data_IF_204110042148
#
_entry.id   IF_204110042148
#
_cell.length_a   1.000
_cell.length_b   1.000
_cell.length_c   1.000
_cell.angle_alpha   90.00
_cell.angle_beta   90.00
_cell.angle_gamma   90.00
#
_symmetry.space_group_name_H-M   'P 1'
#
loop_
_entity.id
_entity.type
_entity.pdbx_description
1 polymer ?
#
# COMPACT_ATOMS: atom_id res chain seq x y z
N UNK A 1 7.57 -29.22 -61.91
CA UNK A 1 7.00 -30.18 -61.69
C UNK A 1 6.28 -29.90 -60.25
N UNK A 2 5.29 -29.86 -60.29
CA UNK A 2 3.56 -29.92 -60.71
C UNK A 2 3.22 -29.73 -59.20
N UNK A 3 2.05 -28.84 -58.98
CA UNK A 3 0.96 -28.86 -58.01
C UNK A 3 -0.15 -29.96 -58.87
N UNK A 4 -0.83 -30.72 -58.28
CA UNK A 4 -2.18 -29.79 -58.08
C UNK A 4 -3.06 -29.92 -56.61
N UNK A 5 -4.27 -28.91 -56.20
CA UNK A 5 -4.91 -29.17 -55.51
C UNK A 5 -6.26 -29.61 -55.99
N UNK A 6 -7.75 -29.63 -55.73
CA UNK A 6 -8.41 -29.58 -54.75
C UNK A 6 -9.18 -30.28 -54.83
N UNK A 7 -10.31 -30.61 -53.76
CA UNK A 7 -11.83 -30.80 -53.62
C UNK A 7 -12.50 -30.59 -52.66
N UNK A 8 -13.38 -29.62 -52.22
CA UNK A 8 -14.40 -28.65 -52.46
C UNK A 8 -15.83 -29.53 -51.64
N UNK A 9 -16.84 -28.56 -51.69
CA UNK A 9 -17.62 -28.61 -50.36
C UNK A 9 -18.92 -29.34 -50.68
N UNK A 10 -19.87 -29.10 -49.76
CA UNK A 10 -20.82 -27.76 -50.22
C UNK A 10 -21.61 -27.35 -48.66
N UNK A 11 -21.90 -26.52 -48.80
CA UNK A 11 -22.66 -25.27 -47.56
C UNK A 11 -24.25 -25.47 -48.03
N UNK A 12 -24.31 -25.13 -46.39
CA UNK A 12 -25.72 -24.90 -45.90
C UNK A 12 -25.90 -23.83 -45.28
N UNK A 13 -26.75 -22.70 -46.08
CA UNK A 13 -26.91 -21.51 -45.27
C UNK A 13 -27.71 -21.14 -44.02
N UNK A 14 -27.12 -19.79 -43.56
CA UNK A 14 -28.56 -18.86 -43.10
C UNK A 14 -29.11 -19.64 -41.93
N UNK A 15 -29.53 -19.31 -40.80
CA UNK A 15 -30.66 -18.17 -40.39
C UNK A 15 -30.22 -17.15 -39.02
N UNK A 16 -30.39 -15.63 -39.19
CA UNK A 16 -30.52 -15.12 -38.44
C UNK A 16 -31.27 -14.81 -37.48
N UNK A 17 -30.89 -14.78 -36.55
CA UNK A 17 -31.74 -14.26 -35.13
C UNK A 17 -31.12 -13.28 -34.22
N UNK A 18 -31.14 -12.25 -33.69
CA UNK A 18 -30.82 -11.62 -32.42
C UNK A 18 -31.41 -12.31 -31.70
N UNK A 19 -30.80 -12.85 -30.75
CA UNK A 19 -30.88 -13.13 -29.06
C UNK A 19 -31.14 -12.02 -28.56
N UNK A 20 -32.10 -11.50 -28.12
CA UNK A 20 -32.03 -10.13 -27.16
C UNK A 20 -31.59 -10.40 -25.90
N UNK A 21 -30.44 -10.55 -25.47
CA UNK A 21 -30.16 -10.73 -23.69
C UNK A 21 -31.04 -9.53 -23.35
N UNK A 22 -31.90 -9.92 -22.26
CA UNK A 22 -32.87 -9.71 -21.07
C UNK A 22 -31.70 -9.12 -20.24
N UNK A 23 -31.55 -7.60 -19.57
CA UNK A 23 -30.90 -7.15 -18.61
C UNK A 23 -31.44 -7.84 -17.40
N UNK A 24 -30.32 -8.39 -16.87
CA UNK A 24 -31.48 -9.30 -15.82
C UNK A 24 -31.83 -7.78 -14.75
N UNK A 25 -32.58 -7.77 -13.77
CA UNK A 25 -32.59 -6.69 -12.84
C UNK A 25 -31.50 -6.35 -11.74
N UNK A 26 -31.06 -4.88 -12.09
CA UNK A 26 -30.03 -5.16 -11.05
C UNK A 26 -30.26 -4.35 -9.82
N UNK A 27 -30.16 -5.30 -8.70
CA UNK A 27 -30.60 -4.64 -7.20
C UNK A 27 -30.96 -3.34 -6.71
N UNK A 28 -31.46 -2.84 -7.07
CA UNK A 28 -31.43 -1.45 -6.89
C UNK A 28 -31.86 -1.30 -4.68
N UNK A 29 -30.44 -1.67 -4.95
CA UNK A 29 -29.94 -1.10 -3.35
C UNK A 29 -30.37 0.48 -2.84
N UNK A 30 -31.58 0.57 -2.80
CA UNK A 30 -31.83 1.70 -2.07
C UNK A 30 -31.03 2.21 -0.78
N UNK A 31 -29.81 2.37 -1.03
CA UNK A 31 -29.22 2.95 0.75
C UNK A 31 -29.71 3.64 1.56
N UNK A 32 -29.89 3.02 2.76
CA UNK A 32 -30.78 3.56 3.61
C UNK A 32 -29.76 4.71 4.09
N UNK A 33 -30.53 6.09 3.89
CA UNK A 33 -29.81 7.47 4.33
C UNK A 33 -29.25 7.26 5.96
N UNK A 34 -28.21 7.26 6.22
CA UNK A 34 -27.11 6.89 8.01
C UNK A 34 -27.46 8.30 8.70
N UNK A 35 -27.92 8.93 8.09
CA UNK A 35 -28.70 10.31 9.17
C UNK A 35 -29.43 9.98 10.58
N UNK A 36 -29.57 9.30 11.21
CA UNK A 36 -30.34 9.33 12.44
C UNK A 36 -29.96 7.60 13.14
N UNK A 37 -28.93 7.28 12.61
CA UNK A 37 -28.15 5.88 13.33
C UNK A 37 -27.55 6.36 14.75
N UNK A 38 -28.25 6.08 16.28
CA UNK A 38 -27.86 6.56 17.46
C UNK A 38 -26.58 5.02 17.46
N UNK A 39 -25.29 6.28 18.32
CA UNK A 39 -24.01 5.85 18.25
C UNK A 39 -24.30 4.06 18.93
N UNK A 40 -24.81 3.84 19.88
CA UNK A 40 -24.86 2.36 20.26
C UNK A 40 -25.61 0.93 19.27
N UNK A 41 -26.08 1.53 18.08
CA UNK A 41 -26.34 0.62 17.20
C UNK A 41 -24.71 -0.01 16.03
N UNK A 42 -24.10 0.83 15.96
CA UNK A 42 -23.03 0.68 14.94
C UNK A 42 -21.67 -0.45 15.70
N UNK A 43 -22.10 -0.66 17.28
CA UNK A 43 -21.30 -1.23 18.09
C UNK A 43 -21.40 -2.85 17.83
N UNK A 44 -22.79 -2.78 17.92
CA UNK A 44 -23.67 -4.52 17.73
C UNK A 44 -23.79 -5.16 16.10
N UNK A 45 -22.99 -4.46 15.39
CA UNK A 45 -22.68 -5.23 13.88
C UNK A 45 -21.55 -4.83 13.36
N UNK A 46 -20.56 -5.23 13.48
CA UNK A 46 -19.31 -5.40 13.08
C UNK A 46 -19.03 -4.93 11.23
N UNK A 47 -20.20 -5.66 10.54
CA UNK A 47 -20.40 -5.37 9.01
C UNK A 47 -20.93 -3.97 9.13
N UNK A 48 -21.50 -3.29 9.39
CA UNK A 48 -22.26 -1.77 9.69
C UNK A 48 -21.38 -0.93 9.85
N UNK A 49 -20.04 -1.12 10.82
CA UNK A 49 -19.17 -0.42 11.10
C UNK A 49 -18.26 0.16 10.18
N UNK A 50 -17.67 -1.35 9.14
CA UNK A 50 -17.16 -1.32 8.20
C UNK A 50 -17.73 -0.49 6.58
N UNK A 51 -18.55 -0.96 6.61
CA UNK A 51 -19.74 -0.16 5.51
C UNK A 51 -19.58 1.90 5.93
N UNK A 52 -20.06 1.60 7.00
CA UNK A 52 -19.66 3.30 7.73
C UNK A 52 -18.30 3.89 6.81
N UNK A 53 -16.91 3.06 7.49
CA UNK A 53 -15.73 3.21 7.21
C UNK A 53 -15.71 3.67 5.65
N UNK A 54 -16.33 2.31 4.99
CA UNK A 54 -16.04 2.52 3.85
C UNK A 54 -16.93 3.73 2.48
N UNK A 55 -17.87 3.97 3.29
CA UNK A 55 -18.37 5.46 2.80
C UNK A 55 -18.05 6.69 3.17
N UNK A 56 -16.90 6.71 4.04
CA UNK A 56 -16.52 8.15 4.30
C UNK A 56 -15.21 8.48 3.33
N UNK A 57 -14.90 7.47 2.57
CA UNK A 57 -13.97 7.29 1.74
C UNK A 57 -14.17 8.17 0.05
N UNK A 58 -15.97 8.56 0.08
CA UNK A 58 -16.17 9.33 -1.01
C UNK A 58 -17.19 10.32 -0.94
N UNK A 59 -17.38 11.18 0.03
CA UNK A 59 -18.11 12.69 0.14
C UNK A 59 -17.60 13.36 0.69
N UNK A 60 -17.51 14.87 0.20
CA UNK A 60 -17.41 16.26 0.40
C UNK A 60 -16.34 17.06 1.10
N UNK A 61 -15.50 17.46 0.19
CA UNK A 61 -14.60 18.84 0.50
C UNK A 61 -15.46 19.47 1.47
N UNK A 62 -14.70 19.51 3.04
CA UNK A 62 -15.05 20.77 4.20
C UNK A 62 -13.78 20.65 4.68
N UNK A 63 -13.70 21.91 4.00
CA UNK A 63 -12.24 22.86 4.61
C UNK A 63 -12.43 22.47 6.01
N UNK A 64 -11.44 21.51 6.72
CA UNK A 64 -11.00 21.56 8.37
C UNK A 64 -9.54 21.26 8.14
N UNK A 65 -8.59 22.07 8.67
CA UNK A 65 -7.10 22.52 8.40
C UNK A 65 -6.51 21.70 9.90
N UNK A 66 -7.58 20.47 10.01
CA UNK A 66 -6.72 19.62 11.09
C UNK A 66 -5.78 18.65 9.72
N UNK A 67 -4.20 19.46 10.33
CA UNK A 67 -3.50 18.54 9.56
C UNK A 67 -2.94 17.19 10.05
N UNK A 68 -3.79 16.17 9.83
CA UNK A 68 -3.10 15.09 10.11
C UNK A 68 -2.21 14.57 9.01
N UNK A 69 -1.01 13.43 9.59
CA UNK A 69 0.04 13.30 8.69
C UNK A 69 -0.35 12.26 7.55
N UNK A 70 -0.14 12.56 6.47
CA UNK A 70 -0.43 12.25 5.11
C UNK A 70 -0.47 10.67 4.98
N UNK A 71 0.17 9.90 5.94
CA UNK A 71 0.48 8.59 6.63
C UNK A 71 0.99 8.63 7.66
N UNK A 72 1.42 7.47 7.98
CA UNK A 72 1.83 7.04 9.28
C UNK A 72 2.90 5.55 9.16
N UNK A 73 4.17 5.45 9.30
CA UNK A 73 4.75 4.43 8.92
C UNK A 73 4.24 3.11 9.91
N UNK A 74 3.46 2.81 10.33
CA UNK A 74 2.95 2.36 10.95
C UNK A 74 1.40 1.78 10.61
N UNK A 75 0.98 2.22 9.35
CA UNK A 75 -0.08 1.56 8.85
C UNK A 75 -0.05 0.61 8.03
N UNK A 76 -0.71 0.10 8.05
CA UNK A 76 -0.38 -1.37 7.20
C UNK A 76 -0.25 -1.56 5.94
N UNK A 77 -0.61 -0.24 4.70
CA UNK A 77 -0.31 0.30 3.67
C UNK A 77 1.33 0.53 3.45
N UNK A 78 1.72 1.14 4.31
CA UNK A 78 2.71 1.38 4.50
C UNK A 78 4.12 0.44 4.57
N UNK A 79 3.66 -0.34 5.69
CA UNK A 79 4.71 -1.89 6.35
C UNK A 79 4.61 -2.40 5.39
N UNK A 80 3.83 -2.62 4.55
CA UNK A 80 2.99 -3.63 3.25
C UNK A 80 4.58 -3.40 2.32
N UNK A 81 4.25 -1.86 2.08
CA UNK A 81 5.50 -0.91 1.40
C UNK A 81 6.75 -1.33 1.35
N UNK A 82 6.70 -1.08 2.82
CA UNK A 82 8.49 -1.50 3.13
C UNK A 82 9.47 -2.60 3.04
N UNK A 83 8.16 -3.43 3.37
CA UNK A 83 8.35 -5.13 3.61
C UNK A 83 8.96 -5.48 1.85
N UNK A 84 7.98 -5.04 1.15
CA UNK A 84 8.22 -5.26 -0.23
C UNK A 84 9.24 -4.37 -0.88
N UNK A 85 9.69 -3.48 -0.34
CA UNK A 85 11.01 -2.87 -0.72
C UNK A 85 12.44 -3.91 0.15
N UNK A 86 12.08 -4.03 0.71
CA UNK A 86 12.97 -5.09 1.44
C UNK A 86 13.45 -6.40 0.93
N UNK A 87 12.47 -7.13 0.30
CA UNK A 87 12.56 -7.82 -0.81
C UNK A 87 12.96 -7.49 -1.98
N UNK A 88 12.48 -6.00 -2.58
CA UNK A 88 13.29 -6.67 -3.80
C UNK A 88 14.46 -5.97 -3.83
N UNK A 89 15.00 -5.26 -2.74
CA UNK A 89 16.80 -4.62 -2.57
C UNK A 89 17.29 -5.67 -1.63
N UNK A 90 17.16 -7.09 -1.57
CA UNK A 90 17.59 -7.79 -0.49
C UNK A 90 18.23 -7.19 0.47
N UNK A 91 17.44 -6.72 1.38
CA UNK A 91 17.42 -5.72 2.78
C UNK A 91 16.75 -6.92 4.03
N UNK A 92 17.22 -6.50 4.65
CA UNK A 92 17.00 -6.71 6.54
C UNK A 92 16.13 -6.20 6.55
N UNK A 93 14.70 -6.11 7.24
CA UNK A 93 13.65 -5.10 7.92
C UNK A 93 13.85 -5.83 8.87
N UNK A 94 14.04 -5.03 10.02
CA UNK A 94 13.76 -4.82 11.27
C UNK A 94 12.78 -3.74 12.17
N UNK A 95 11.95 -4.07 13.28
CA UNK A 95 10.97 -3.18 13.72
C UNK A 95 11.73 -3.11 16.07
N UNK A 96 11.49 -2.13 15.82
CA UNK A 96 12.00 -2.08 17.33
C UNK A 96 11.20 -1.26 17.58
N UNK A 97 10.57 -1.83 18.84
CA UNK A 97 9.95 -0.35 19.99
C UNK A 97 10.33 -0.03 21.52
N UNK A 98 10.79 0.76 21.31
CA UNK A 98 11.67 1.11 22.80
C UNK A 98 11.21 2.61 23.39
N UNK A 99 10.80 2.53 24.71
CA UNK A 99 10.58 3.73 25.66
C UNK A 99 9.47 3.90 24.55
N UNK A 100 8.56 3.96 24.32
CA UNK A 100 7.32 4.54 23.38
C UNK A 100 7.78 5.13 22.09
N UNK A 101 8.92 5.01 21.48
CA UNK A 101 9.40 5.08 20.28
C UNK A 101 9.70 3.82 19.45
N UNK A 102 8.48 4.09 18.27
CA UNK A 102 8.98 3.18 16.98
C UNK A 102 9.13 3.09 15.76
N UNK A 103 10.75 2.42 15.98
CA UNK A 103 11.95 2.59 15.04
C UNK A 103 11.52 1.21 13.91
N UNK A 104 11.56 1.52 12.48
CA UNK A 104 11.95 0.77 11.54
C UNK A 104 13.14 0.83 11.03
N UNK A 105 13.90 -0.29 10.61
CA UNK A 105 15.40 -0.26 9.76
C UNK A 105 15.43 -1.12 8.66
N UNK A 106 16.02 -0.81 8.34
CA UNK A 106 16.53 -1.73 6.45
C UNK A 106 18.06 -1.68 7.29
N UNK A 107 18.98 -3.08 6.85
CA UNK A 107 20.26 -3.22 6.75
C UNK A 107 20.67 -4.12 5.34
N UNK A 108 21.91 -3.76 5.12
CA UNK A 108 22.21 -4.68 3.70
C UNK A 108 22.30 -6.53 4.39
N UNK A 109 21.79 -7.37 3.99
CA UNK A 109 21.61 -8.68 4.07
C UNK A 109 23.09 -9.21 3.89
N UNK A 110 24.00 -8.91 2.88
CA UNK A 110 25.33 -8.97 3.57
C UNK A 110 26.02 -8.78 4.98
N UNK A 111 25.79 -7.54 5.34
CA UNK A 111 26.02 -6.95 6.62
C UNK A 111 25.14 -7.63 8.05
N UNK A 112 24.52 -8.01 7.90
CA UNK A 112 23.25 -8.54 8.60
C UNK A 112 23.64 -9.97 8.89
N UNK A 113 23.97 -10.64 8.23
CA UNK A 113 24.63 -11.97 8.36
C UNK A 113 25.68 -12.37 9.49
N UNK A 114 26.75 -11.52 8.80
CA UNK A 114 28.13 -11.27 8.94
C UNK A 114 28.71 -10.51 10.15
N UNK A 115 28.02 -9.52 10.33
CA UNK A 115 28.15 -8.63 11.36
C UNK A 115 27.24 -8.91 12.79
N UNK A 116 26.41 -9.32 12.70
CA UNK A 116 25.80 -9.92 14.13
C UNK A 116 24.78 -8.06 13.84
N UNK A 117 24.21 -7.68 12.89
CA UNK A 117 23.92 -6.50 12.98
C UNK A 117 24.55 -5.24 13.10
N UNK A 118 26.08 -5.23 13.04
CA UNK A 118 27.31 -4.11 13.26
C UNK A 118 27.34 -2.97 11.85
N UNK A 119 26.53 -3.72 11.03
CA UNK A 119 26.88 -2.99 9.35
C UNK A 119 26.25 -1.46 9.35
N UNK A 120 26.26 -1.24 7.79
CA UNK A 120 25.16 0.28 7.68
C UNK A 120 23.88 0.18 7.72
N UNK A 121 23.06 0.51 8.49
CA UNK A 121 21.81 0.77 8.67
C UNK A 121 21.03 1.87 8.28
N UNK A 122 19.66 2.09 7.81
CA UNK A 122 19.42 3.13 7.76
C UNK A 122 17.95 3.15 8.89
N UNK A 123 17.59 3.32 9.50
CA UNK A 123 16.51 3.66 10.68
C UNK A 123 15.50 4.66 9.80
N UNK A 124 14.33 4.56 10.49
CA UNK A 124 12.96 5.70 10.45
C UNK A 124 12.68 5.56 11.83
N UNK A 125 12.14 6.81 12.16
CA UNK A 125 11.27 6.79 13.67
C UNK A 125 9.94 7.87 12.85
N UNK A 126 8.97 7.47 13.61
CA UNK A 126 7.55 7.92 13.38
C UNK A 126 7.64 9.68 14.36
N UNK A 127 7.49 10.85 13.98
CA UNK A 127 7.76 11.68 14.90
C UNK A 127 6.32 12.75 14.47
N UNK A 128 5.16 11.90 14.46
CA UNK A 128 3.76 12.85 14.20
C UNK A 128 4.20 13.32 12.79
N UNK A 129 4.19 14.33 12.70
CA UNK A 129 4.84 14.91 11.32
C UNK A 129 5.29 14.60 10.28
N UNK A 130 6.14 14.31 10.98
CA UNK A 130 7.92 14.44 10.46
C UNK A 130 7.95 12.94 10.62
N UNK A 131 9.32 12.25 9.62
CA UNK A 131 9.81 10.95 10.04
C UNK A 131 11.31 11.34 10.06
N UNK A 132 12.13 11.01 10.89
CA UNK A 132 13.71 11.25 11.25
C UNK A 132 14.13 9.84 10.73
N UNK A 133 14.73 10.17 9.70
CA UNK A 133 15.43 9.51 8.80
C UNK A 133 17.45 9.43 9.30
N UNK A 134 17.64 8.19 9.96
CA UNK A 134 19.02 7.84 10.73
C UNK A 134 19.96 7.13 9.80
N UNK A 135 21.09 7.45 9.61
CA UNK A 135 22.32 6.43 8.93
C UNK A 135 22.83 6.07 10.42
N UNK A 136 23.18 4.80 10.33
CA UNK A 136 24.17 4.39 11.66
C UNK A 136 24.99 3.47 11.02
N UNK A 137 25.73 3.26 11.34
CA UNK A 137 27.01 2.20 11.62
C UNK A 137 27.63 1.78 12.84
N UNK A 138 27.41 0.47 12.94
CA UNK A 138 27.90 -0.17 13.81
C UNK A 138 26.87 0.20 15.19
N UNK A 139 25.72 0.69 15.21
CA UNK A 139 24.65 0.95 16.18
C UNK A 139 24.96 2.35 16.78
N UNK A 140 25.75 2.99 16.16
CA UNK A 140 25.87 4.81 16.08
C UNK A 140 25.38 5.54 14.95
N UNK A 141 24.65 6.53 15.23
CA UNK A 141 24.08 7.57 14.58
C UNK A 141 25.13 8.61 13.71
N UNK A 142 25.68 7.82 12.71
CA UNK A 142 26.55 8.79 11.81
C UNK A 142 25.60 10.32 11.03
N UNK A 143 24.63 10.21 10.45
CA UNK A 143 23.91 11.32 9.90
C UNK A 143 22.47 10.92 10.29
N UNK A 144 21.80 12.36 10.35
CA UNK A 144 20.06 12.21 10.52
C UNK A 144 19.12 12.98 9.25
N UNK A 145 18.86 12.97 8.96
CA UNK A 145 17.65 14.22 8.58
C UNK A 145 16.28 13.96 8.88
N UNK A 146 15.57 14.98 8.79
CA UNK A 146 14.16 15.28 9.37
C UNK A 146 13.51 15.37 7.95
N UNK A 147 12.31 14.71 7.53
CA UNK A 147 11.65 14.92 6.46
C UNK A 147 9.66 14.51 6.74
N UNK A 148 9.57 16.06 6.23
CA UNK A 148 8.04 16.09 6.54
C UNK A 148 7.29 15.28 5.82
N UNK A 149 6.66 14.69 6.17
CA UNK A 149 5.14 13.82 5.22
C UNK A 149 4.43 14.70 4.49
N UNK A 150 4.64 14.23 3.21
CA UNK A 150 3.69 14.70 2.02
C UNK A 150 2.96 14.28 1.69
N UNK A 151 3.22 13.17 0.68
CA UNK A 151 3.12 11.79 0.30
C UNK A 151 3.73 10.75 0.27
N UNK A 152 3.08 9.76 0.17
CA UNK A 152 3.58 8.06 0.69
C UNK A 152 4.38 7.78 -0.29
N UNK A 153 3.83 7.91 -1.45
CA UNK A 153 4.98 7.18 -2.83
C UNK A 153 6.05 7.99 -3.10
N UNK A 154 5.97 9.47 -2.58
CA UNK A 154 6.97 10.38 -2.66
C UNK A 154 8.23 9.46 -1.81
N UNK A 155 7.54 9.19 -0.68
CA UNK A 155 8.56 8.72 0.31
C UNK A 155 8.83 6.94 0.25
N UNK A 156 8.21 6.61 -0.51
CA UNK A 156 8.45 5.25 -0.90
C UNK A 156 9.79 5.62 -2.14
N UNK A 157 9.80 6.38 -2.94
CA UNK A 157 10.83 6.81 -4.23
C UNK A 157 12.20 7.10 -3.03
N UNK A 158 11.95 8.13 -2.40
CA UNK A 158 12.92 8.75 -1.78
C UNK A 158 13.76 7.67 -0.99
N UNK A 159 13.11 6.66 0.06
CA UNK A 159 13.80 5.55 0.53
C UNK A 159 14.28 4.63 -0.46
N UNK A 160 13.81 4.22 -1.12
CA UNK A 160 14.41 3.59 -1.88
C UNK A 160 16.01 3.82 -2.82
N UNK A 161 15.79 5.09 -3.51
CA UNK A 161 16.94 5.86 -3.57
C UNK A 161 17.77 5.78 -2.33
N UNK A 162 18.04 6.16 -1.39
CA UNK A 162 18.52 6.49 -0.20
C UNK A 162 18.66 4.91 0.04
N UNK A 163 18.04 4.02 0.03
CA UNK A 163 18.86 2.64 0.24
C UNK A 163 19.67 1.87 -0.40
N UNK A 164 19.24 2.03 -1.80
CA UNK A 164 20.15 1.77 -3.25
C UNK A 164 21.60 2.27 -2.71
N UNK A 165 21.66 3.90 -2.47
CA UNK A 165 22.54 4.35 -2.33
C UNK A 165 23.50 4.00 -1.33
N UNK A 166 23.05 3.76 -0.05
CA UNK A 166 23.75 3.49 1.01
C UNK A 166 24.63 2.10 1.27
N UNK A 167 23.32 1.29 1.43
CA UNK A 167 23.22 -0.03 1.54
C UNK A 167 23.23 -0.98 0.33
N UNK A 168 23.65 -1.05 -0.98
CA UNK A 168 24.37 -1.41 -2.05
C UNK A 168 25.54 -1.17 -2.29
#
# INVERSE_FOLDING_TARGET
>A
TSDPAPSFSPALSINNQPSVATPAPQPTTTVPSIAGLNSMMMAANPLLYMSALANVSNGTSSTSSSSFPSFSLLDSSCVAMLMKMAVDLDLTLSYHKRRGEAEIAFESNRTAEKSGGRGKMIAFSDLGKDIRVSERVNGSNTESELWTKTDVHQFQWAIRGKCTKILK
#
